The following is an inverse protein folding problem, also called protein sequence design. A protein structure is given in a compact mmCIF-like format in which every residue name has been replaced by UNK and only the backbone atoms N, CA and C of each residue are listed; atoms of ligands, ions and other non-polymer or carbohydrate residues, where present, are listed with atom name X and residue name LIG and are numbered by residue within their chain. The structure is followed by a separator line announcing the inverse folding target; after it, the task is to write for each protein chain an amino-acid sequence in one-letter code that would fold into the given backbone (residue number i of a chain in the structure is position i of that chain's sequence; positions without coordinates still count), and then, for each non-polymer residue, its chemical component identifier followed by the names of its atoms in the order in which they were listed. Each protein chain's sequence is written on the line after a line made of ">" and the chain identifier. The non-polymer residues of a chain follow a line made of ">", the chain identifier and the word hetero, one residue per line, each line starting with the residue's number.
data_IF_024644999828
#
_entry.id   IF_024644999828
#
_cell.length_a   1.000
_cell.length_b   1.000
_cell.length_c   1.000
_cell.angle_alpha   90.00
_cell.angle_beta   90.00
_cell.angle_gamma   90.00
#
_symmetry.space_group_name_H-M   'P 1'
#
loop_
_entity.id
_entity.type
_entity.pdbx_description
1 polymer ?
#
# COMPACT_ATOMS: atom_id res chain seq x y z
N UNK A 1 75.81 21.13 -25.79
CA UNK A 1 74.22 20.52 -25.74
C UNK A 1 74.87 19.67 -23.65
N UNK A 2 74.32 20.03 -23.06
CA UNK A 2 73.61 18.85 -21.91
C UNK A 2 72.62 18.06 -21.77
N UNK A 3 72.41 16.63 -22.04
CA UNK A 3 71.53 15.91 -21.85
C UNK A 3 71.11 16.23 -20.00
N UNK A 4 69.43 16.80 -20.43
CA UNK A 4 69.22 17.00 -18.86
C UNK A 4 69.20 15.46 -18.31
N UNK A 5 69.25 15.69 -17.20
CA UNK A 5 69.03 14.38 -16.44
C UNK A 5 67.99 14.62 -16.05
N UNK A 6 66.81 13.87 -16.26
CA UNK A 6 65.73 13.32 -16.11
C UNK A 6 65.52 12.91 -14.62
N UNK A 7 65.70 13.13 -13.52
CA UNK A 7 65.99 13.33 -12.14
C UNK A 7 64.68 11.91 -11.89
N UNK A 8 65.09 10.82 -11.81
CA UNK A 8 64.21 9.66 -11.37
C UNK A 8 63.38 9.86 -9.99
N UNK A 9 63.49 11.09 -9.04
CA UNK A 9 62.62 11.84 -8.07
C UNK A 9 61.12 12.36 -8.34
N UNK A 10 60.92 12.59 -10.06
CA UNK A 10 60.52 13.12 -9.96
C UNK A 10 58.46 12.77 -10.86
N UNK A 11 59.02 11.12 -10.93
CA UNK A 11 58.17 10.36 -10.71
C UNK A 11 56.99 9.88 -9.72
N UNK A 12 58.02 9.37 -8.88
CA UNK A 12 57.34 9.40 -7.63
C UNK A 12 56.10 10.07 -6.85
N UNK A 13 56.07 11.73 -7.05
CA UNK A 13 54.84 12.02 -6.81
C UNK A 13 53.60 12.01 -7.62
N UNK A 14 54.04 12.48 -8.77
CA UNK A 14 53.09 11.68 -9.98
C UNK A 14 52.68 10.80 -9.99
N UNK A 15 53.04 9.43 -9.68
CA UNK A 15 52.42 8.74 -9.42
C UNK A 15 51.86 8.27 -8.01
N UNK A 16 51.87 8.90 -6.74
CA UNK A 16 51.47 8.92 -5.38
C UNK A 16 49.55 9.85 -6.24
N UNK A 17 50.04 10.52 -6.91
CA UNK A 17 48.76 11.63 -7.20
C UNK A 17 47.93 10.30 -8.08
N UNK A 18 48.42 9.83 -9.04
CA UNK A 18 47.25 9.26 -10.10
C UNK A 18 46.90 8.52 -9.38
N UNK A 19 47.32 7.70 -8.34
CA UNK A 19 47.25 6.44 -7.54
C UNK A 19 45.97 7.06 -6.39
N UNK A 20 46.28 8.05 -6.19
CA UNK A 20 45.24 8.73 -4.80
C UNK A 20 44.22 9.16 -5.66
N UNK A 21 44.39 9.92 -6.88
CA UNK A 21 42.98 10.38 -8.07
C UNK A 21 42.04 8.65 -8.12
N UNK A 22 42.89 7.80 -8.75
CA UNK A 22 42.13 6.45 -8.90
C UNK A 22 41.42 5.72 -7.80
N UNK A 23 41.89 6.15 -6.52
CA UNK A 23 41.55 5.26 -5.26
C UNK A 23 40.20 6.65 -4.84
N UNK A 24 40.16 7.36 -4.70
CA UNK A 24 39.33 8.68 -4.94
C UNK A 24 37.75 7.85 -5.74
N UNK A 25 38.52 7.91 -7.14
CA UNK A 25 37.00 7.93 -8.09
C UNK A 25 36.58 6.42 -7.90
N UNK A 26 37.36 5.39 -7.98
CA UNK A 26 36.42 4.14 -7.36
C UNK A 26 36.13 4.14 -6.17
N UNK A 27 36.48 4.72 -4.62
CA UNK A 27 35.36 5.02 -3.61
C UNK A 27 34.66 5.84 -3.62
N UNK A 28 34.71 6.82 -4.79
CA UNK A 28 33.40 7.56 -4.99
C UNK A 28 32.58 7.46 -5.82
N UNK A 29 32.77 6.78 -6.98
CA UNK A 29 31.54 5.46 -7.74
C UNK A 29 31.06 4.82 -7.01
N UNK A 30 32.20 3.84 -5.68
CA UNK A 30 31.18 2.87 -5.01
C UNK A 30 30.23 3.75 -3.97
N UNK A 31 30.43 4.36 -3.41
CA UNK A 31 29.76 5.08 -2.28
C UNK A 31 28.39 5.91 -3.28
N UNK A 32 28.42 6.35 -4.34
CA UNK A 32 27.29 7.01 -5.45
C UNK A 32 26.16 5.64 -5.85
N UNK A 33 26.99 4.72 -5.85
CA UNK A 33 26.03 3.36 -6.37
C UNK A 33 25.24 2.91 -5.09
N UNK A 34 25.92 2.56 -3.90
CA UNK A 34 25.91 2.42 -2.77
C UNK A 34 24.36 3.46 -2.49
N UNK A 35 24.33 4.48 -2.36
CA UNK A 35 23.50 5.74 -1.86
C UNK A 35 22.44 5.53 -3.12
N UNK A 36 22.30 5.35 -4.28
CA UNK A 36 21.60 5.47 -5.12
C UNK A 36 20.67 4.14 -5.07
N UNK A 37 21.09 2.84 -4.85
CA UNK A 37 20.54 1.50 -4.82
C UNK A 37 19.75 1.62 -3.95
N UNK A 38 19.88 1.60 -1.97
CA UNK A 38 19.19 2.03 -1.37
C UNK A 38 17.82 2.01 -1.22
N UNK A 39 17.52 3.03 -1.80
CA UNK A 39 16.04 3.62 -2.06
C UNK A 39 15.20 2.71 -2.69
N UNK A 40 16.00 2.27 -3.94
CA UNK A 40 15.55 1.20 -4.62
C UNK A 40 15.09 -0.27 -3.56
N UNK A 41 16.04 -0.61 -3.02
CA UNK A 41 15.30 -2.01 -2.25
C UNK A 41 14.58 -1.19 -1.47
N UNK A 42 14.48 -0.35 -0.24
CA UNK A 42 13.49 0.01 0.34
C UNK A 42 12.05 0.22 -0.19
N UNK A 43 11.83 0.27 -1.45
CA UNK A 43 10.56 1.19 -2.57
C UNK A 43 10.50 -0.80 -2.91
N UNK A 44 11.07 -1.27 -3.09
CA UNK A 44 10.68 -2.84 -3.20
C UNK A 44 9.91 -3.59 -2.35
N UNK A 45 10.73 -3.80 -0.83
CA UNK A 45 10.25 -3.84 0.09
C UNK A 45 8.48 -3.28 0.74
N UNK A 46 8.72 -1.67 0.29
CA UNK A 46 7.21 -1.27 0.62
C UNK A 46 6.91 -1.47 -0.03
N UNK A 47 6.92 -2.06 -1.46
CA UNK A 47 5.83 -2.38 -2.62
C UNK A 47 5.17 -3.47 -1.83
N UNK A 48 5.87 -4.63 -1.84
CA UNK A 48 5.58 -5.72 -1.21
C UNK A 48 4.54 -6.03 -0.16
N UNK A 49 4.89 -4.94 0.91
CA UNK A 49 4.09 -4.86 2.07
C UNK A 49 2.41 -4.37 1.66
N UNK A 50 2.55 -2.92 0.75
CA UNK A 50 0.98 -2.28 -0.03
C UNK A 50 -0.08 -4.08 -0.27
N UNK A 51 0.99 -4.41 -1.33
CA UNK A 51 0.53 -5.73 -1.83
C UNK A 51 0.13 -7.01 -1.32
N UNK A 52 0.49 -6.59 0.15
CA UNK A 52 -0.24 -7.87 1.52
C UNK A 52 -1.40 -7.12 2.44
N UNK A 53 -1.79 -5.84 1.95
CA UNK A 53 -2.79 -5.15 2.64
C UNK A 53 -1.54 -4.36 3.65
N UNK A 54 -0.75 -3.97 3.98
CA UNK A 54 0.27 -3.55 5.29
C UNK A 54 0.42 -2.10 4.48
N UNK A 55 0.06 -1.26 5.08
CA UNK A 55 0.27 0.61 4.93
C UNK A 55 1.67 0.50 5.18
N UNK A 56 2.75 0.67 4.55
CA UNK A 56 4.19 1.17 5.78
C UNK A 56 4.14 2.83 6.08
N UNK A 57 4.87 2.87 6.46
CA UNK A 57 5.18 4.34 6.91
C UNK A 57 5.64 4.99 5.71
N UNK A 58 5.56 6.29 5.43
CA UNK A 58 6.01 7.14 3.65
C UNK A 58 7.67 6.97 4.20
N UNK A 59 8.19 6.42 2.70
CA UNK A 59 9.53 6.34 2.56
C UNK A 59 10.16 7.52 2.25
N UNK A 60 11.45 7.82 2.76
CA UNK A 60 11.81 9.42 3.02
C UNK A 60 12.57 9.15 1.24
N UNK A 61 12.44 10.55 1.07
CA UNK A 61 12.48 10.86 -0.46
C UNK A 61 13.94 11.36 -0.81
N UNK A 62 15.01 10.30 -0.82
CA UNK A 62 16.51 10.66 -1.17
C UNK A 62 17.06 10.18 -1.80
N UNK A 63 17.70 10.35 -2.57
CA UNK A 63 18.62 9.99 -4.00
C UNK A 63 18.54 10.95 -4.98
N UNK A 64 18.62 10.48 -6.21
CA UNK A 64 18.89 11.17 -7.57
C UNK A 64 17.25 11.81 -7.58
N UNK A 65 16.89 12.70 -8.62
CA UNK A 65 15.77 13.60 -8.45
C UNK A 65 14.45 12.35 -9.08
N UNK A 66 14.73 11.35 -10.11
CA UNK A 66 14.27 10.67 -10.67
C UNK A 66 13.95 9.42 -9.52
N UNK A 67 14.63 9.09 -8.91
CA UNK A 67 14.24 8.21 -7.44
C UNK A 67 13.95 8.50 -6.85
N UNK A 68 13.65 10.50 -6.14
CA UNK A 68 12.83 11.04 -5.02
C UNK A 68 11.83 11.26 -6.37
N UNK A 69 11.32 11.33 -7.51
CA UNK A 69 9.77 11.51 -7.94
C UNK A 69 8.94 10.18 -7.98
N UNK A 70 10.00 8.91 -8.20
CA UNK A 70 9.22 7.59 -7.70
C UNK A 70 8.94 7.51 -6.33
N UNK A 71 9.58 7.15 -5.57
CA UNK A 71 9.17 7.30 -4.23
C UNK A 71 8.04 8.42 -3.80
N UNK A 72 7.93 9.71 -4.14
CA UNK A 72 6.65 10.58 -4.12
C UNK A 72 5.35 9.98 -4.68
N UNK A 73 5.65 9.18 -6.14
CA UNK A 73 4.95 8.96 -6.73
C UNK A 73 4.23 7.55 -5.65
N UNK A 74 5.21 6.66 -5.11
CA UNK A 74 5.14 5.62 -4.06
C UNK A 74 4.08 6.07 -3.42
N UNK A 75 4.73 7.09 -2.85
CA UNK A 75 4.12 7.44 -1.04
C UNK A 75 2.70 7.84 -1.15
N UNK A 76 2.44 8.76 -2.07
CA UNK A 76 0.60 8.83 -2.82
C UNK A 76 -0.38 7.75 -2.88
N UNK A 77 0.30 7.35 -3.80
CA UNK A 77 -0.53 5.75 -3.94
C UNK A 77 -0.73 4.93 -3.13
N UNK A 78 0.07 5.05 -1.92
CA UNK A 78 0.23 3.90 -0.83
C UNK A 78 -0.62 5.09 0.10
N UNK A 79 -0.73 5.81 0.06
CA UNK A 79 -1.62 6.61 1.07
C UNK A 79 -3.02 6.77 0.51
N UNK A 80 -3.06 6.64 -0.90
CA UNK A 80 -4.23 6.68 -1.31
C UNK A 80 -4.96 4.84 -1.51
N UNK A 81 -4.54 3.90 -1.16
CA UNK A 81 -4.99 2.69 -1.03
C UNK A 81 -5.01 2.79 0.54
N UNK A 82 -4.16 3.21 1.30
CA UNK A 82 -4.88 3.45 3.09
C UNK A 82 -5.84 4.29 2.79
N UNK A 83 -6.60 5.08 2.29
CA UNK A 83 -7.79 5.91 2.23
C UNK A 83 -8.90 5.18 2.09
N UNK A 84 -8.87 4.05 0.90
CA UNK A 84 -9.58 3.71 0.44
C UNK A 84 -9.92 2.35 1.01
N UNK A 85 -8.95 1.77 1.86
CA UNK A 85 -9.02 0.89 3.33
C UNK A 85 -9.94 1.67 3.96
N UNK A 86 -9.49 2.82 4.80
CA UNK A 86 -10.51 3.42 5.99
C UNK A 86 -11.74 3.68 5.42
N UNK A 87 -12.14 4.21 4.22
CA UNK A 87 -13.46 4.50 3.71
C UNK A 87 -14.35 3.40 3.55
N UNK A 88 -13.97 2.31 2.76
CA UNK A 88 -14.44 0.88 3.47
C UNK A 88 -14.83 0.47 4.60
N UNK A 89 -14.31 1.02 5.56
CA UNK A 89 -14.03 0.59 7.04
C UNK A 89 -15.32 1.21 7.41
N UNK A 90 -15.43 2.64 7.51
CA UNK A 90 -16.60 3.44 7.68
C UNK A 90 -17.86 3.40 6.95
N UNK A 91 -17.64 2.35 5.41
CA UNK A 91 -18.99 2.39 4.97
C UNK A 91 -19.67 0.74 5.67
N UNK A 92 -18.97 0.15 6.38
CA UNK A 92 -19.35 -1.02 6.85
C UNK A 92 -20.59 -0.51 8.51
N UNK A 93 -19.67 0.68 9.12
CA UNK A 93 -20.81 0.92 10.24
C UNK A 93 -21.35 1.68 10.09
N UNK A 94 -21.18 2.71 9.27
CA UNK A 94 -22.12 4.27 8.36
C UNK A 94 -23.05 3.66 8.11
N UNK A 95 -23.30 2.66 7.14
CA UNK A 95 -24.39 2.45 6.13
C UNK A 95 -25.32 1.56 6.98
N UNK A 96 -24.94 0.27 7.38
CA UNK A 96 -25.71 -0.60 7.78
C UNK A 96 -26.93 0.09 9.07
N UNK A 97 -26.45 0.96 9.88
CA UNK A 97 -26.83 1.66 11.32
C UNK A 97 -27.99 2.26 10.50
N UNK A 98 -27.60 3.67 9.66
CA UNK A 98 -28.60 4.36 8.74
C UNK A 98 -29.47 4.17 8.18
N UNK A 99 -29.40 2.75 7.56
CA UNK A 99 -30.58 1.83 7.14
C UNK A 99 -31.37 1.22 8.01
N UNK A 100 -30.55 1.03 9.66
CA UNK A 100 -31.85 0.24 9.99
C UNK A 100 -32.89 1.14 10.37
N UNK A 101 -32.17 2.33 11.42
CA UNK A 101 -33.53 3.96 11.48
C UNK A 101 -34.63 3.80 10.46
N UNK A 102 -34.44 4.07 8.97
CA UNK A 102 -35.96 4.09 8.45
C UNK A 102 -36.38 2.44 8.69
N UNK A 103 -36.12 1.82 8.51
CA UNK A 103 -36.10 -0.10 8.33
C UNK A 103 -37.52 -0.11 10.09
N UNK A 104 -36.79 0.54 10.67
CA UNK A 104 -37.58 0.33 12.40
C UNK A 104 -38.92 1.28 12.06
N UNK A 105 -38.39 2.88 11.52
CA UNK A 105 -39.67 3.66 11.57
C UNK A 105 -41.24 2.48 10.45
N UNK A 106 -40.39 2.31 9.54
CA UNK A 106 -41.31 1.72 8.54
C UNK A 106 -42.38 0.18 9.29
N UNK A 107 -41.43 -0.40 9.90
CA UNK A 107 -42.19 -1.55 10.72
C UNK A 107 -42.83 -0.96 12.05
N UNK A 108 -42.46 0.32 12.24
CA UNK A 108 -43.72 0.73 13.43
C UNK A 108 -44.74 1.32 12.80
N UNK A 109 -44.50 1.94 11.64
CA UNK A 109 -45.94 2.37 10.55
C UNK A 109 -46.69 0.98 10.36
N UNK A 110 -46.55 -0.18 9.91
CA UNK A 110 -46.72 -1.66 9.78
C UNK A 110 -47.63 -1.58 11.21
N UNK A 111 -47.67 -1.73 12.06
CA UNK A 111 -48.03 -1.91 13.31
C UNK A 111 -49.18 -1.18 13.78
N UNK A 112 -49.06 0.56 12.78
CA UNK A 112 -50.24 1.13 13.26
C UNK A 112 -51.37 0.65 12.03
N UNK A 113 -51.04 0.18 11.15
CA UNK A 113 -52.26 -0.34 10.18
C UNK A 113 -53.30 -0.67 10.76
N UNK A 114 -54.10 -0.43 9.97
CA UNK A 114 -55.64 -1.55 9.65
C UNK A 114 -56.09 -2.81 9.96
N UNK A 115 -56.88 -3.33 10.48
CA UNK A 115 -57.16 -4.77 10.92
C UNK A 115 -56.87 -5.20 9.19
N UNK A 116 -57.73 -4.68 8.38
CA UNK A 116 -58.42 -4.59 6.83
C UNK A 116 -57.18 -4.24 6.02
N UNK A 117 -56.08 -3.72 6.32
CA UNK A 117 -54.44 -4.17 5.64
C UNK A 117 -53.60 -4.92 6.05
N UNK A 118 -54.01 -6.07 7.48
CA UNK A 118 -53.28 -6.99 8.18
C UNK A 118 -51.95 -7.70 7.23
N UNK A 119 -52.82 -8.04 6.06
CA UNK A 119 -52.12 -8.57 5.05
C UNK A 119 -50.89 -8.57 4.00
N UNK A 120 -51.38 -6.48 3.74
CA UNK A 120 -50.41 -5.75 3.63
C UNK A 120 -49.24 -5.25 4.54
N UNK A 121 -49.48 -5.21 5.52
CA UNK A 121 -48.27 -4.66 7.07
C UNK A 121 -47.64 -6.17 6.79
N UNK A 122 -48.19 -7.42 7.08
CA UNK A 122 -47.27 -8.74 7.10
C UNK A 122 -46.64 -8.83 5.70
N UNK A 123 -46.86 -8.54 4.63
CA UNK A 123 -46.00 -8.26 3.44
C UNK A 123 -45.05 -7.51 3.46
N UNK A 124 -45.40 -6.42 4.27
CA UNK A 124 -44.18 -5.03 4.13
C UNK A 124 -43.01 -5.42 5.38
N UNK A 125 -43.83 -6.16 6.59
CA UNK A 125 -42.44 -7.05 7.54
C UNK A 125 -41.45 -7.98 6.78
N UNK A 126 -42.29 -8.77 6.16
CA UNK A 126 -41.58 -9.97 5.35
C UNK A 126 -40.49 -9.18 4.59
N UNK A 127 -40.53 -8.26 3.53
CA UNK A 127 -39.78 -7.78 2.77
C UNK A 127 -38.69 -6.66 3.35
N UNK A 128 -39.15 -6.09 4.55
CA UNK A 128 -37.98 -5.40 5.91
C UNK A 128 -37.00 -6.55 6.32
N UNK A 129 -37.63 -7.92 6.27
CA UNK A 129 -36.61 -8.37 6.88
C UNK A 129 -35.86 -9.13 5.72
N UNK A 130 -36.28 -9.40 4.81
CA UNK A 130 -35.39 -9.40 3.55
C UNK A 130 -34.35 -8.56 2.93
N UNK A 131 -34.48 -7.01 3.47
CA UNK A 131 -33.55 -6.16 3.05
C UNK A 131 -32.54 -6.86 4.18
N UNK A 132 -32.69 -6.53 5.53
CA UNK A 132 -32.44 -6.89 6.80
C UNK A 132 -31.00 -7.63 6.23
N UNK A 133 -31.56 -9.08 5.48
CA UNK A 133 -30.79 -10.03 5.20
C UNK A 133 -29.75 -9.67 4.29
N UNK A 134 -30.10 -9.13 3.70
CA UNK A 134 -29.38 -8.77 2.43
C UNK A 134 -28.01 -8.20 3.14
N UNK A 135 -28.72 -6.90 3.61
CA UNK A 135 -27.34 -5.85 4.21
C UNK A 135 -26.68 -6.80 5.08
N UNK A 136 -27.08 -7.60 5.56
CA UNK A 136 -25.83 -8.57 6.75
C UNK A 136 -24.98 -8.80 5.93
N UNK A 137 -25.38 -9.81 4.86
CA UNK A 137 -24.43 -10.41 3.40
C UNK A 137 -23.77 -9.90 3.05
N UNK A 138 -23.76 -8.60 2.56
CA UNK A 138 -23.51 -7.64 2.38
C UNK A 138 -22.03 -6.98 3.42
N UNK A 139 -22.62 -6.92 4.63
CA UNK A 139 -21.46 -6.39 5.76
C UNK A 139 -20.35 -7.40 5.62
N UNK A 140 -21.08 -8.88 5.85
CA UNK A 140 -19.94 -10.04 6.19
C UNK A 140 -19.14 -10.63 5.04
N UNK A 141 -19.48 -10.24 3.66
CA UNK A 141 -18.93 -9.90 2.13
C UNK A 141 -17.58 -9.14 2.75
N UNK A 142 -17.88 -7.97 2.85
CA UNK A 142 -16.68 -6.86 3.00
C UNK A 142 -15.95 -6.82 4.04
N UNK A 143 -16.26 -7.49 5.30
CA UNK A 143 -15.48 -8.00 6.56
C UNK A 143 -14.44 -8.99 5.86
N UNK A 144 -15.04 -10.18 5.10
CA UNK A 144 -14.27 -11.21 4.90
C UNK A 144 -13.15 -10.68 4.03
N UNK A 145 -13.16 -9.82 3.27
CA UNK A 145 -11.98 -8.91 2.23
C UNK A 145 -11.14 -8.78 3.26
N UNK A 146 -10.64 -8.40 4.46
CA UNK A 146 -9.68 -7.94 5.50
C UNK A 146 -8.83 -8.92 5.99
N UNK A 147 -9.68 -10.29 6.28
CA UNK A 147 -8.93 -11.36 6.94
C UNK A 147 -8.56 -12.76 6.31
N UNK A 148 -8.62 -12.36 5.57
CA UNK A 148 -7.90 -13.75 4.26
C UNK A 148 -6.43 -13.02 4.14
N UNK A 149 -5.02 -13.93 4.71
CA UNK A 149 -3.80 -13.87 5.03
C UNK A 149 -3.20 -14.40 3.57
N UNK A 150 -2.88 -13.46 2.32
CA UNK A 150 -2.11 -13.92 1.35
C UNK A 150 -1.46 -15.13 2.04
N UNK A 151 -1.51 -16.15 2.21
CA UNK A 151 -0.57 -17.60 2.14
C UNK A 151 -0.05 -17.55 1.03
N UNK A 152 1.04 -17.64 1.00
CA UNK A 152 1.58 -18.21 -0.60
C UNK A 152 1.52 -19.57 -0.79
N UNK A 153 0.49 -20.04 -1.73
CA UNK A 153 -0.51 -21.17 -1.84
C UNK A 153 0.53 -21.55 -2.46
N UNK A 154 1.52 -22.81 -2.61
CA UNK A 154 2.36 -23.64 -3.08
C UNK A 154 2.04 -24.19 -4.04
N UNK A 155 1.51 -23.91 -5.48
CA UNK A 155 1.01 -25.01 -6.76
C UNK A 155 1.62 -25.75 -6.85
N UNK A 156 2.98 -25.84 -6.49
CA UNK A 156 3.93 -27.54 -6.97
C UNK A 156 3.65 -28.54 -6.07
N UNK A 157 2.57 -28.29 -5.19
CA UNK A 157 2.47 -29.76 -4.40
C UNK A 157 1.33 -30.65 -5.09
N UNK A 158 0.67 -30.39 -5.89
CA UNK A 158 -0.31 -30.92 -7.01
C UNK A 158 0.16 -32.36 -8.16
N UNK A 159 0.76 -33.04 -7.51
CA UNK A 159 1.65 -33.97 -8.58
C UNK A 159 1.63 -35.19 -7.52
N UNK A 160 0.46 -35.76 -7.44
CA UNK A 160 0.59 -37.24 -6.62
C UNK A 160 -1.22 -37.89 -7.28
#
# INVERSE_FOLDING_TARGET
>A
MPLTEIHQGDFSPLFRYTLAIMLLAIGGAWLFIRIQNRPLVDLEHAALQVGKGIIPPPLREYGASEVRSVTRAFNHMAAGVKQLADDRTLLMAGVSHDLRTPLTRIRLATEMMSEQDGYLAESINKDIEECNAIIEQFIDYLRTGQEMPMEMADLNGSTR
#
